data_IF_618593966207
#
_entry.id   IF_618593966207
#
_cell.length_a   1.000
_cell.length_b   1.000
_cell.length_c   1.000
_cell.angle_alpha   90.00
_cell.angle_beta   90.00
_cell.angle_gamma   90.00
#
_symmetry.space_group_name_H-M   'P 1'
#
loop_
_entity.id
_entity.type
_entity.pdbx_description
1 polymer ?
#
# COMPACT_ATOMS: atom_id res chain seq x y z
N UNK A 1 -26.71 11.52 -23.62
CA UNK A 1 -26.34 10.56 -23.63
C UNK A 1 -24.80 9.96 -24.47
N UNK A 2 -23.97 10.50 -23.78
CA UNK A 2 -22.21 10.65 -24.51
C UNK A 2 -21.33 10.07 -23.86
N UNK A 3 -21.38 8.74 -24.70
CA UNK A 3 -20.25 7.78 -24.03
C UNK A 3 -19.06 8.85 -23.63
N UNK A 4 -18.37 7.94 -22.83
CA UNK A 4 -16.85 8.65 -22.37
C UNK A 4 -15.87 8.70 -23.54
N UNK A 5 -15.28 9.48 -23.91
CA UNK A 5 -14.21 9.29 -24.43
C UNK A 5 -13.08 8.70 -24.23
N UNK A 6 -12.78 7.19 -24.86
CA UNK A 6 -11.71 7.12 -24.50
C UNK A 6 -10.36 7.67 -24.99
N UNK A 7 -9.58 8.02 -23.67
CA UNK A 7 -8.30 8.94 -23.97
C UNK A 7 -7.80 8.04 -24.05
N UNK A 8 -7.26 8.60 -25.99
CA UNK A 8 -5.90 8.08 -26.41
C UNK A 8 -5.06 8.61 -26.04
N UNK A 9 -4.53 7.39 -25.11
CA UNK A 9 -2.97 7.87 -24.49
C UNK A 9 -1.87 7.27 -25.45
N UNK A 10 -1.16 8.55 -26.03
CA UNK A 10 0.24 8.28 -26.39
C UNK A 10 1.27 7.57 -25.82
N UNK A 11 1.37 6.84 -26.55
CA UNK A 11 2.02 5.18 -25.84
C UNK A 11 3.30 5.54 -25.48
N UNK A 12 3.69 6.77 -24.79
CA UNK A 12 5.37 6.92 -24.58
C UNK A 12 5.95 6.43 -23.51
N UNK A 13 6.30 5.41 -24.08
CA UNK A 13 6.89 4.46 -22.90
C UNK A 13 8.04 4.82 -22.46
N UNK A 14 8.15 5.05 -20.55
CA UNK A 14 9.29 5.61 -20.24
C UNK A 14 10.33 4.11 -20.09
N UNK A 15 11.13 3.90 -20.98
CA UNK A 15 12.33 3.11 -20.79
C UNK A 15 13.41 3.36 -19.77
N UNK A 16 14.20 2.80 -19.37
CA UNK A 16 15.09 3.03 -18.46
C UNK A 16 16.04 1.66 -18.70
N UNK A 17 17.55 1.65 -18.56
CA UNK A 17 17.99 0.67 -18.38
C UNK A 17 19.26 0.58 -17.30
N UNK A 18 19.16 -0.48 -16.64
CA UNK A 18 19.97 -0.79 -15.21
C UNK A 18 20.70 -2.02 -15.41
N UNK A 19 21.95 -2.10 -15.36
CA UNK A 19 22.74 -3.24 -15.22
C UNK A 19 22.75 -3.82 -16.67
N UNK A 20 22.31 -3.18 -17.63
CA UNK A 20 22.61 -3.82 -19.03
C UNK A 20 20.93 -4.52 -19.04
N UNK A 21 20.12 -4.25 -18.06
CA UNK A 21 18.72 -4.79 -18.38
C UNK A 21 17.52 -3.51 -18.72
N UNK A 22 16.71 -4.09 -19.55
CA UNK A 22 15.67 -2.73 -19.76
C UNK A 22 14.45 -3.17 -19.12
N UNK A 23 14.00 -1.85 -18.62
CA UNK A 23 12.62 -2.25 -18.00
C UNK A 23 11.58 -1.06 -18.28
N UNK A 24 10.53 -0.98 -18.41
CA UNK A 24 9.28 0.15 -19.10
C UNK A 24 8.19 0.33 -17.56
N UNK A 25 8.65 1.37 -17.24
CA UNK A 25 8.03 1.85 -15.56
C UNK A 25 7.20 3.04 -15.92
N UNK A 26 6.45 2.49 -16.89
CA UNK A 26 5.43 4.17 -18.15
C UNK A 26 4.36 3.96 -16.58
N UNK A 27 3.85 2.86 -16.09
CA UNK A 27 2.93 2.91 -15.35
C UNK A 27 3.14 3.12 -14.11
N UNK A 28 4.46 2.60 -13.68
CA UNK A 28 5.20 2.74 -11.83
C UNK A 28 5.40 4.33 -12.09
N UNK A 29 5.47 4.90 -13.24
CA UNK A 29 5.96 6.53 -12.93
C UNK A 29 4.89 7.20 -11.89
N UNK A 30 3.83 6.70 -11.57
CA UNK A 30 2.48 7.78 -10.86
C UNK A 30 2.75 7.03 -9.50
N UNK A 31 3.48 5.38 -9.19
CA UNK A 31 3.41 4.45 -8.04
C UNK A 31 4.78 4.46 -6.97
N UNK A 32 5.83 5.31 -7.66
CA UNK A 32 6.93 5.37 -7.25
C UNK A 32 7.47 5.97 -5.64
N UNK A 33 7.28 5.07 -5.22
CA UNK A 33 7.39 5.85 -3.99
C UNK A 33 8.31 7.07 -3.09
N UNK A 34 9.63 7.28 -4.19
CA UNK A 34 10.28 8.52 -4.35
C UNK A 34 9.53 9.50 -5.37
N UNK A 35 8.55 9.31 -5.66
CA UNK A 35 8.15 10.77 -6.54
C UNK A 35 8.46 10.72 -7.72
N UNK A 36 7.48 10.79 -8.52
CA UNK A 36 7.96 10.81 -9.96
C UNK A 36 9.19 12.17 -10.59
N UNK A 37 9.24 13.07 -10.15
CA UNK A 37 9.90 13.94 -9.66
C UNK A 37 11.58 13.34 -9.85
N UNK A 38 11.39 12.26 -9.06
CA UNK A 38 13.00 11.60 -9.25
C UNK A 38 13.50 11.12 -10.41
N UNK A 39 12.09 10.73 -11.62
CA UNK A 39 12.81 9.81 -12.11
C UNK A 39 12.78 10.65 -14.00
N UNK A 40 12.32 12.35 -13.68
CA UNK A 40 12.90 13.38 -14.38
C UNK A 40 14.25 13.03 -15.18
N UNK A 41 14.31 12.68 -16.42
CA UNK A 41 15.47 12.79 -17.19
C UNK A 41 16.05 11.48 -17.55
N UNK A 42 15.00 10.48 -16.77
CA UNK A 42 15.43 8.93 -16.82
C UNK A 42 15.32 8.11 -18.17
N UNK A 43 14.19 8.86 -19.37
CA UNK A 43 13.35 7.70 -20.00
C UNK A 43 14.88 8.04 -21.51
N UNK A 44 14.73 6.31 -21.76
CA UNK A 44 16.02 5.83 -22.33
C UNK A 44 17.23 6.40 -21.94
N UNK A 45 17.65 6.28 -20.81
CA UNK A 45 18.81 6.52 -20.53
C UNK A 45 19.14 5.07 -19.31
N UNK A 46 20.63 4.98 -19.12
CA UNK A 46 21.61 4.02 -17.88
C UNK A 46 21.08 4.71 -16.75
N UNK A 47 20.53 4.05 -15.63
CA UNK A 47 20.10 4.58 -14.53
C UNK A 47 20.67 3.80 -13.84
N UNK A 48 21.74 3.38 -14.20
CA UNK A 48 22.82 2.22 -12.95
C UNK A 48 23.24 2.79 -11.67
N UNK A 49 24.09 4.00 -12.42
CA UNK A 49 25.03 4.87 -11.67
C UNK A 49 24.26 5.54 -10.74
N UNK A 50 23.31 6.21 -11.10
CA UNK A 50 21.92 6.76 -10.36
C UNK A 50 21.18 6.17 -9.49
N UNK A 51 20.96 5.05 -9.23
CA UNK A 51 20.77 4.02 -8.60
C UNK A 51 21.22 3.70 -7.53
N UNK A 52 22.81 3.15 -8.00
CA UNK A 52 23.72 2.77 -6.75
C UNK A 52 24.42 4.03 -6.23
N UNK A 53 23.82 5.70 -6.33
CA UNK A 53 24.28 6.41 -5.59
C UNK A 53 23.11 7.10 -4.71
N UNK A 54 21.93 6.72 -5.26
CA UNK A 54 20.35 6.89 -4.48
C UNK A 54 20.95 6.25 -3.29
N UNK A 55 20.35 6.25 -2.00
CA UNK A 55 19.88 5.48 -0.85
C UNK A 55 19.84 4.32 -1.46
N UNK A 56 20.25 3.32 -0.66
CA UNK A 56 19.87 2.03 -0.83
C UNK A 56 18.72 1.18 -1.34
N UNK A 57 18.07 0.73 -2.05
CA UNK A 57 16.74 0.68 -2.33
C UNK A 57 17.01 -1.03 -1.58
N UNK A 58 15.74 -1.25 -0.86
CA UNK A 58 15.41 -2.29 -0.13
C UNK A 58 15.32 -3.50 -1.45
N UNK A 59 15.56 -4.93 -0.49
CA UNK A 59 14.76 -6.38 -1.41
C UNK A 59 13.45 -6.35 -1.83
N UNK A 60 12.69 -5.82 -1.56
CA UNK A 60 11.38 -5.30 -1.64
C UNK A 60 10.98 -4.36 -3.05
N UNK A 61 11.85 -3.46 -2.91
CA UNK A 61 12.01 -2.29 -3.87
C UNK A 61 12.66 -3.38 -5.08
N UNK A 62 14.11 -3.89 -5.33
CA UNK A 62 14.47 -4.50 -5.71
C UNK A 62 13.85 -5.30 -6.59
N UNK A 63 13.33 -6.30 -5.53
CA UNK A 63 12.12 -7.47 -6.45
C UNK A 63 10.52 -7.13 -6.90
N UNK A 64 9.67 -5.62 -6.61
CA UNK A 64 9.30 -5.05 -7.37
C UNK A 64 9.52 -4.69 -8.65
N UNK A 65 11.10 -4.17 -8.96
CA UNK A 65 11.56 -4.03 -10.14
C UNK A 65 11.51 -4.64 -11.22
N UNK A 66 11.63 -5.69 -10.98
CA UNK A 66 11.66 -7.00 -12.01
C UNK A 66 10.17 -7.41 -12.74
N UNK A 67 9.23 -6.81 -12.15
CA UNK A 67 7.82 -6.69 -12.82
C UNK A 67 7.47 -5.88 -14.11
N UNK A 68 8.82 -4.77 -13.91
CA UNK A 68 8.99 -4.03 -15.13
C UNK A 68 9.65 -4.60 -16.35
N UNK A 69 10.35 -5.53 -16.31
CA UNK A 69 11.37 -6.11 -17.25
C UNK A 69 10.58 -6.23 -18.62
N UNK A 70 11.62 -5.77 -19.28
CA UNK A 70 11.36 -5.83 -20.85
C UNK A 70 12.48 -6.71 -21.68
N UNK A 71 12.07 -7.24 -22.38
CA UNK A 71 13.25 -8.48 -23.43
C UNK A 71 13.88 -7.05 -24.19
N UNK A 72 15.11 -7.43 -24.22
CA UNK A 72 16.24 -6.06 -24.85
C UNK A 72 15.68 -6.35 -26.55
N UNK A 73 15.22 -7.50 -27.01
CA UNK A 73 14.54 -7.58 -28.44
C UNK A 73 13.99 -6.94 -29.21
N UNK A 74 12.97 -7.14 -27.86
CA UNK A 74 11.74 -5.89 -28.26
C UNK A 74 11.62 -4.56 -28.43
N UNK A 75 12.57 -4.17 -27.51
CA UNK A 75 13.02 -2.33 -27.78
C UNK A 75 14.15 -2.48 -28.25
N UNK A 76 15.12 -3.06 -28.60
CA UNK A 76 16.08 -2.50 -29.86
C UNK A 76 15.04 -2.37 -31.36
N UNK A 77 14.09 -3.40 -31.19
CA UNK A 77 13.64 -3.31 -32.52
C UNK A 77 12.62 -2.29 -32.66
N UNK A 78 11.84 -1.68 -31.79
CA UNK A 78 10.94 -0.11 -31.67
C UNK A 78 12.09 0.82 -31.72
N UNK A 79 13.17 0.90 -30.98
CA UNK A 79 14.30 1.90 -31.59
C UNK A 79 14.33 1.96 -33.10
N UNK A 80 14.52 1.09 -33.47
CA UNK A 80 14.92 0.98 -35.41
C UNK A 80 13.81 1.42 -35.99
N UNK A 81 12.65 1.17 -35.50
CA UNK A 81 11.08 1.86 -35.96
C UNK A 81 11.29 3.04 -35.95
N UNK A 82 11.71 3.81 -35.11
CA UNK A 82 11.57 5.02 -34.32
C UNK A 82 12.82 5.53 -35.61
N UNK A 83 13.91 5.42 -35.68
CA UNK A 83 15.14 5.99 -36.04
C UNK A 83 14.84 5.80 -37.59
N UNK A 84 13.95 4.93 -38.47
CA UNK A 84 13.80 5.09 -39.63
C UNK A 84 13.63 6.24 -39.73
N UNK A 85 12.66 7.17 -39.21
CA UNK A 85 12.72 8.34 -39.79
C UNK A 85 12.76 9.58 -39.66
N UNK A 86 14.66 9.63 -39.53
CA UNK A 86 15.59 10.26 -39.27
C UNK A 86 16.70 9.64 -40.12
N UNK A 87 16.89 10.01 -41.55
CA UNK A 87 18.24 9.84 -42.51
C UNK A 87 19.32 9.20 -41.64
N UNK A 88 19.61 8.13 -42.65
CA UNK A 88 20.57 7.84 -43.44
C UNK A 88 22.32 8.38 -42.49
N UNK A 89 23.47 7.49 -42.70
CA UNK A 89 24.76 7.26 -43.22
C UNK A 89 25.58 7.40 -42.49
N UNK A 90 26.43 6.46 -41.86
CA UNK A 90 27.85 6.18 -41.74
C UNK A 90 28.83 5.49 -40.25
N UNK A 91 28.83 4.05 -40.61
CA UNK A 91 29.91 3.78 -40.48
C UNK A 91 30.32 3.07 -38.75
N UNK A 92 31.02 1.78 -38.97
CA UNK A 92 32.17 1.73 -37.97
C UNK A 92 31.37 0.86 -37.20
N UNK A 93 31.46 -0.75 -37.08
CA UNK A 93 31.47 -1.96 -35.89
C UNK A 93 33.00 -1.62 -35.23
N UNK A 94 32.83 -1.03 -33.70
CA UNK A 94 33.75 -1.58 -32.88
C UNK A 94 33.68 -2.76 -31.70
N UNK A 95 34.05 -3.84 -32.37
CA UNK A 95 33.94 -5.14 -31.03
C UNK A 95 34.50 -4.22 -29.58
N UNK A 96 33.66 -4.37 -28.80
CA UNK A 96 34.66 -3.95 -27.79
C UNK A 96 34.32 -5.44 -26.58
N UNK A 97 34.65 -5.98 -26.08
CA UNK A 97 34.44 -6.97 -25.22
C UNK A 97 34.27 -6.19 -23.86
N UNK A 98 33.22 -6.45 -22.67
CA UNK A 98 33.13 -5.81 -21.77
C UNK A 98 33.91 -6.60 -20.90
N UNK A 99 34.64 -6.30 -19.98
CA UNK A 99 35.47 -6.49 -18.37
C UNK A 99 34.69 -6.85 -17.80
N UNK A 100 34.67 -8.50 -17.13
CA UNK A 100 33.71 -9.07 -16.09
C UNK A 100 34.31 -7.88 -14.69
N UNK A 101 33.43 -7.69 -14.48
CA UNK A 101 33.67 -7.05 -12.88
C UNK A 101 33.05 -7.80 -12.01
N UNK A 102 33.38 -8.81 -11.19
CA UNK A 102 32.88 -9.41 -9.84
C UNK A 102 31.95 -9.14 -9.30
N UNK A 103 31.49 -8.51 -8.88
CA UNK A 103 30.26 -8.12 -8.59
C UNK A 103 29.71 -9.59 -7.68
N UNK A 104 29.22 -9.88 -6.52
CA UNK A 104 28.89 -11.26 -6.12
C UNK A 104 27.65 -11.30 -5.86
N UNK A 105 26.39 -10.38 -6.16
CA UNK A 105 25.43 -10.54 -6.49
C UNK A 105 24.27 -11.11 -7.49
N UNK A 106 25.26 -11.70 -8.36
CA UNK A 106 24.66 -12.54 -9.34
C UNK A 106 24.27 -13.81 -8.97
N UNK A 107 23.12 -14.31 -8.31
CA UNK A 107 22.78 -15.09 -7.93
C UNK A 107 21.68 -15.36 -9.04
N UNK A 108 21.73 -15.46 -9.71
CA UNK A 108 20.30 -16.36 -10.58
C UNK A 108 20.49 -17.76 -10.11
N UNK A 109 19.56 -17.81 -9.29
CA UNK A 109 18.27 -18.89 -8.60
C UNK A 109 17.10 -17.68 -8.65
N UNK A 110 15.86 -18.75 -9.26
CA UNK A 110 14.81 -17.85 -9.11
C UNK A 110 14.17 -17.76 -8.09
N UNK A 111 14.73 -16.68 -6.94
CA UNK A 111 14.30 -16.35 -6.18
C UNK A 111 12.78 -15.67 -6.15
N UNK A 112 12.14 -15.51 -6.89
CA UNK A 112 10.31 -15.41 -7.39
C UNK A 112 9.66 -16.11 -6.41
N UNK A 113 9.28 -15.87 -5.44
CA UNK A 113 8.35 -17.24 -4.56
C UNK A 113 6.89 -17.08 -5.74
N UNK A 114 7.44 -16.57 -6.65
CA UNK A 114 5.80 -16.06 -7.33
C UNK A 114 5.37 -17.75 -8.08
N UNK A 115 6.14 -18.24 -8.70
CA UNK A 115 6.17 -19.42 -9.05
C UNK A 115 5.36 -20.45 -8.57
N UNK A 116 5.33 -19.89 -6.97
CA UNK A 116 4.40 -21.09 -5.64
C UNK A 116 2.67 -20.72 -5.87
N UNK A 117 2.11 -19.93 -6.85
CA UNK A 117 0.85 -19.95 -7.23
C UNK A 117 0.88 -19.23 -8.24
N UNK A 118 -0.28 -19.51 -8.78
CA UNK A 118 -1.10 -19.23 -9.92
C UNK A 118 -1.81 -18.08 -10.39
N UNK A 119 -1.32 -17.31 -10.81
CA UNK A 119 -2.20 -15.89 -11.04
C UNK A 119 -3.33 -15.66 -11.34
N UNK A 120 -3.23 -16.33 -12.31
CA UNK A 120 -4.43 -16.05 -13.35
C UNK A 120 -5.48 -17.04 -13.24
N UNK A 121 -5.36 -17.82 -11.30
CA UNK A 121 -6.26 -18.13 -10.60
C UNK A 121 -6.58 -17.63 -9.73
N UNK A 122 -7.93 -18.38 -8.75
CA UNK A 122 -8.18 -17.21 -7.59
C UNK A 122 -7.26 -17.99 -6.27
N UNK A 123 -6.83 -16.96 -5.59
CA UNK A 123 -5.20 -17.14 -4.40
C UNK A 123 -5.98 -17.53 -3.30
N UNK A 124 -7.21 -17.53 -2.99
CA UNK A 124 -7.73 -17.75 -1.24
C UNK A 124 -7.41 -19.58 -1.12
N UNK A 125 -7.94 -20.50 -2.31
CA UNK A 125 -7.19 -21.47 -2.06
C UNK A 125 -6.18 -22.07 -2.55
N UNK A 126 -5.52 -21.37 -2.90
CA UNK A 126 -4.14 -21.74 -2.59
C UNK A 126 -2.96 -21.71 -1.48
N UNK A 127 -3.50 -20.85 -0.79
CA UNK A 127 -2.96 -20.47 0.10
C UNK A 127 -2.25 -21.38 0.94
N UNK A 128 -3.10 -22.25 0.89
CA UNK A 128 -2.89 -23.56 1.57
C UNK A 128 -1.25 -24.18 0.93
N UNK A 129 -1.04 -24.26 -0.27
CA UNK A 129 0.14 -24.79 -1.11
C UNK A 129 1.80 -23.87 -0.69
N UNK A 130 1.62 -22.79 0.21
CA UNK A 130 2.29 -22.08 -0.10
C UNK A 130 2.65 -21.40 1.85
N UNK A 131 1.92 -22.13 2.12
CA UNK A 131 1.85 -21.84 4.04
C UNK A 131 3.06 -21.70 4.75
N UNK A 132 4.55 -22.63 3.90
CA UNK A 132 5.26 -22.76 4.59
C UNK A 132 6.28 -21.73 4.18
N UNK A 133 5.98 -20.98 2.84
CA UNK A 133 6.95 -19.89 2.74
C UNK A 133 6.11 -18.10 2.97
N UNK A 134 4.68 -18.65 3.44
CA UNK A 134 3.66 -17.11 3.38
C UNK A 134 4.02 -16.15 4.12
N UNK A 135 4.98 -16.06 5.08
CA UNK A 135 5.40 -14.99 6.16
C UNK A 135 6.21 -13.99 4.50
N UNK A 136 7.37 -14.87 3.97
CA UNK A 136 8.41 -14.00 2.76
C UNK A 136 7.57 -14.11 1.61
N UNK A 137 6.61 -14.74 1.38
CA UNK A 137 6.08 -14.50 0.05
C UNK A 137 4.71 -12.87 -0.50
N UNK A 138 4.05 -13.14 1.23
CA UNK A 138 3.10 -12.25 1.18
C UNK A 138 3.79 -10.58 1.46
N UNK A 139 5.18 -10.52 2.13
CA UNK A 139 5.30 -9.15 1.83
C UNK A 139 6.52 -9.13 1.32
N UNK A 140 6.79 -9.61 -0.12
CA UNK A 140 7.33 -9.14 -1.69
C UNK A 140 6.43 -8.41 -2.34
N UNK A 141 6.47 -7.35 -2.21
CA UNK A 141 5.03 -6.41 -2.88
C UNK A 141 5.31 -6.88 -4.72
N UNK A 142 4.14 -6.94 -5.09
CA UNK A 142 4.15 -6.74 -6.35
C UNK A 142 2.93 -5.80 -7.01
N UNK A 143 3.34 -5.64 -8.61
CA UNK A 143 2.52 -4.60 -8.97
C UNK A 143 1.36 -5.79 -10.41
N UNK A 144 0.49 -6.16 -10.15
CA UNK A 144 -0.36 -7.19 -10.62
C UNK A 144 -1.94 -7.40 -9.83
N UNK A 145 -2.66 -7.53 -11.12
CA UNK A 145 -4.21 -7.90 -10.60
C UNK A 145 -3.89 -9.58 -9.68
N UNK A 146 -4.86 -9.28 -8.99
CA UNK A 146 -4.81 -10.46 -8.41
C UNK A 146 -6.27 -11.13 -7.99
N UNK A 147 -6.84 -12.23 -7.91
CA UNK A 147 -8.13 -12.42 -7.57
C UNK A 147 -8.42 -13.16 -6.80
N UNK A 148 -9.29 -13.36 -5.31
CA UNK A 148 -9.77 -14.09 -4.17
C UNK A 148 -10.32 -15.10 -4.35
N UNK A 149 -11.26 -15.08 -5.15
CA UNK A 149 -12.28 -15.98 -5.18
C UNK A 149 -12.38 -16.23 -6.25
N UNK A 150 -12.98 -17.72 -6.74
CA UNK A 150 -13.44 -18.26 -8.51
C UNK A 150 -14.42 -17.25 -8.97
N UNK A 151 -15.18 -17.96 -8.21
CA UNK A 151 -17.09 -17.31 -8.78
C UNK A 151 -16.82 -15.62 -8.38
N UNK A 152 -17.20 -15.13 -9.74
CA UNK A 152 -17.34 -13.94 -9.73
C UNK A 152 -17.88 -12.47 -8.93
N UNK A 153 -19.21 -13.47 -8.27
CA UNK A 153 -19.63 -12.34 -7.45
C UNK A 153 -19.28 -12.34 -6.22
N UNK A 154 -18.87 -13.54 -5.74
CA UNK A 154 -17.88 -13.21 -4.87
C UNK A 154 -16.62 -12.69 -4.48
N UNK A 155 -16.02 -12.33 -5.61
CA UNK A 155 -15.05 -11.73 -6.06
C UNK A 155 -15.43 -10.20 -5.75
N UNK A 156 -16.95 -9.51 -6.38
CA UNK A 156 -17.23 -8.20 -6.52
C UNK A 156 -17.32 -7.93 -4.76
N UNK A 157 -18.03 -8.84 -3.84
CA UNK A 157 -17.62 -8.70 -2.51
C UNK A 157 -15.79 -8.16 -1.46
N UNK A 158 -15.01 -8.69 -2.46
CA UNK A 158 -13.93 -8.22 -1.86
C UNK A 158 -13.15 -6.87 -2.47
N UNK A 159 -14.36 -5.84 -3.33
CA UNK A 159 -13.43 -4.56 -3.93
C UNK A 159 -14.26 -3.59 -3.43
N UNK A 160 -13.79 -2.87 -2.58
CA UNK A 160 -14.04 -2.06 -1.74
C UNK A 160 -14.07 -0.45 -2.05
N UNK A 161 -14.64 0.35 -3.08
CA UNK A 161 -14.05 1.74 -3.66
C UNK A 161 -13.96 2.74 -2.47
N UNK A 162 -12.93 3.31 -2.12
CA UNK A 162 -12.46 4.21 -0.89
C UNK A 162 -13.79 5.33 -0.45
N UNK A 163 -15.00 5.74 -1.46
CA UNK A 163 -15.90 6.50 -0.77
C UNK A 163 -17.08 5.41 -0.65
N UNK A 164 -17.40 3.85 -0.39
CA UNK A 164 -17.86 3.27 0.27
C UNK A 164 -17.93 3.45 1.63
N UNK A 165 -16.86 3.87 2.12
CA UNK A 165 -16.44 3.38 3.55
C UNK A 165 -17.35 4.56 4.18
N UNK A 166 -17.18 5.88 3.53
CA UNK A 166 -17.66 7.24 4.19
C UNK A 166 -19.09 7.26 4.07
N UNK A 167 -19.23 6.72 2.70
CA UNK A 167 -20.82 6.40 2.48
C UNK A 167 -21.31 6.15 3.50
N UNK A 168 -21.17 4.47 4.28
CA UNK A 168 -21.26 3.58 4.90
C UNK A 168 -21.39 4.08 6.43
N UNK A 169 -20.25 4.82 6.63
CA UNK A 169 -19.77 4.80 8.37
C UNK A 169 -20.08 6.21 8.85
N UNK A 170 -20.60 7.12 7.86
CA UNK A 170 -20.77 8.34 8.47
C UNK A 170 -22.40 8.54 8.70
N UNK A 171 -23.24 7.92 8.23
CA UNK A 171 -24.65 7.93 8.47
C UNK A 171 -24.99 7.19 9.83
N UNK A 172 -23.92 5.70 10.11
CA UNK A 172 -24.15 4.95 11.25
C UNK A 172 -23.28 5.69 12.05
N UNK A 173 -22.37 6.66 12.17
CA UNK A 173 -21.76 7.11 13.25
C UNK A 173 -22.80 8.90 13.90
N UNK A 174 -23.39 9.40 12.76
CA UNK A 174 -24.41 10.19 13.08
C UNK A 174 -25.60 9.94 13.78
N UNK A 175 -25.86 8.85 13.09
CA UNK A 175 -27.35 7.79 14.16
C UNK A 175 -27.01 7.29 15.35
N UNK A 176 -25.88 7.18 15.54
CA UNK A 176 -25.17 6.48 17.28
C UNK A 176 -25.06 7.43 18.12
N UNK A 177 -24.37 8.71 17.17
CA UNK A 177 -24.28 9.41 18.03
C UNK A 177 -25.47 10.38 18.43
N UNK A 178 -26.06 10.56 17.37
CA UNK A 178 -27.45 11.66 17.33
C UNK A 178 -28.08 11.37 18.41
N UNK A 179 -28.67 9.69 18.53
CA UNK A 179 -29.69 9.49 19.46
C UNK A 179 -29.32 9.52 20.81
N UNK A 180 -27.97 9.45 20.92
CA UNK A 180 -27.46 9.57 22.39
C UNK A 180 -27.55 11.22 22.95
N UNK A 181 -27.20 11.85 21.71
CA UNK A 181 -27.27 13.23 22.34
C UNK A 181 -28.62 13.95 22.61
N UNK A 182 -29.40 13.05 21.55
CA UNK A 182 -31.04 13.45 21.69
C UNK A 182 -31.46 13.26 23.11
N UNK A 183 -31.24 11.27 23.42
CA UNK A 183 -31.38 11.20 25.09
C UNK A 183 -30.84 11.99 25.82
N UNK A 184 -29.35 12.04 26.35
CA UNK A 184 -28.98 12.23 26.78
C UNK A 184 -28.39 14.25 27.30
N UNK A 185 -28.24 14.90 26.48
CA UNK A 185 -27.46 16.42 26.07
C UNK A 185 -29.03 17.92 26.74
N UNK A 186 -29.09 17.98 27.80
CA UNK A 186 -30.03 18.45 28.46
C UNK A 186 -29.85 19.71 28.51
N UNK A 187 -28.15 19.82 28.82
CA UNK A 187 -28.08 21.00 29.48
C UNK A 187 -26.70 21.12 28.46
N UNK A 188 -26.26 22.35 28.23
CA UNK A 188 -24.82 22.79 27.91
C UNK A 188 -23.30 21.99 28.79
N UNK A 189 -23.46 21.30 29.63
CA UNK A 189 -22.42 20.76 30.29
C UNK A 189 -22.38 19.50 29.49
N UNK A 190 -23.79 18.41 29.48
CA UNK A 190 -24.26 17.14 28.59
C UNK A 190 -23.54 17.19 27.75
N UNK A 191 -23.60 18.69 26.81
CA UNK A 191 -23.13 18.35 25.49
C UNK A 191 -21.47 18.07 25.49
N UNK A 192 -21.27 19.14 26.26
CA UNK A 192 -19.78 19.20 26.96
C UNK A 192 -18.89 17.86 26.96
N UNK A 193 -20.08 17.01 28.11
CA UNK A 193 -19.76 15.31 28.49
C UNK A 193 -19.37 14.21 27.40
N UNK A 194 -20.54 14.56 26.72
CA UNK A 194 -21.07 13.52 25.35
C UNK A 194 -19.77 14.36 24.49
N UNK A 195 -19.46 15.40 23.84
CA UNK A 195 -18.63 15.43 23.30
C UNK A 195 -16.85 15.57 23.56
N UNK A 196 -17.23 15.11 25.12
CA UNK A 196 -15.30 14.54 25.46
C UNK A 196 -15.42 12.79 25.32
N UNK A 197 -16.79 12.50 25.43
CA UNK A 197 -16.72 10.69 24.94
C UNK A 197 -16.01 10.69 23.38
N UNK A 198 -16.93 11.29 22.69
CA UNK A 198 -16.81 11.62 21.30
C UNK A 198 -14.83 11.58 21.02
N UNK A 199 -14.09 12.52 21.93
CA UNK A 199 -13.20 13.00 21.60
C UNK A 199 -12.23 11.38 22.35
N UNK A 200 -12.44 11.03 23.21
CA UNK A 200 -11.97 10.09 23.57
C UNK A 200 -12.02 8.87 23.23
N UNK A 201 -13.16 8.56 22.63
CA UNK A 201 -13.31 7.50 21.40
C UNK A 201 -12.49 7.40 20.16
N UNK A 202 -12.55 8.68 19.73
CA UNK A 202 -11.34 9.04 18.63
C UNK A 202 -9.96 8.89 18.99
N UNK A 203 -9.26 9.25 20.35
CA UNK A 203 -8.03 8.96 20.79
C UNK A 203 -7.57 7.56 21.15
N UNK A 204 -8.60 6.36 21.60
CA UNK A 204 -8.77 5.40 21.76
C UNK A 204 -8.55 4.46 20.71
N UNK A 205 -9.10 5.07 19.59
CA UNK A 205 -9.04 4.39 17.68
C UNK A 205 -7.60 4.72 17.69
N UNK A 206 -6.70 5.65 17.84
CA UNK A 206 -5.17 5.91 17.34
C UNK A 206 -4.45 4.64 18.04
N UNK A 207 -4.78 4.29 19.71
CA UNK A 207 -4.27 3.31 19.78
C UNK A 207 -4.75 1.84 19.71
N UNK A 208 -6.14 1.84 19.52
CA UNK A 208 -6.62 0.22 18.87
C UNK A 208 -5.55 0.44 17.12
N UNK A 209 -5.76 1.50 16.14
CA UNK A 209 -5.04 1.47 15.14
C UNK A 209 -3.41 0.94 15.19
N UNK A 210 -2.97 1.55 16.04
CA UNK A 210 -1.66 1.30 16.64
C UNK A 210 -1.61 -0.38 17.10
N UNK A 211 -2.31 -1.12 17.92
CA UNK A 211 -2.28 -2.37 17.97
C UNK A 211 -2.81 -3.21 17.01
N UNK A 212 -3.26 -2.86 16.60
CA UNK A 212 -4.27 -3.98 15.23
C UNK A 212 -3.34 -3.74 14.00
N UNK A 213 -2.69 -2.64 13.72
CA UNK A 213 -1.44 -2.38 13.38
C UNK A 213 -0.48 -3.52 12.87
N UNK A 214 0.19 -3.27 14.27
CA UNK A 214 1.07 -3.97 14.96
C UNK A 214 0.98 -5.76 15.19
N UNK A 215 0.82 -6.18 16.13
CA UNK A 215 -0.34 -7.24 16.78
C UNK A 215 -1.10 -8.43 15.81
N UNK A 216 -2.17 -8.05 15.11
CA UNK A 216 -3.04 -8.40 14.58
C UNK A 216 -2.66 -8.35 12.59
N UNK A 217 -2.79 -7.71 12.52
CA UNK A 217 -1.78 -7.04 11.20
C UNK A 217 -0.69 -7.26 10.57
N UNK A 218 0.34 -7.11 11.55
CA UNK A 218 1.77 -7.89 10.89
C UNK A 218 2.28 -8.99 12.15
N UNK A 219 0.95 -10.00 12.54
CA UNK A 219 1.52 -10.91 12.92
C UNK A 219 2.10 -11.91 12.46
N UNK A 220 3.52 -11.99 13.05
CA UNK A 220 4.87 -13.22 12.33
C UNK A 220 4.28 -14.32 12.14
N UNK A 221 4.21 -14.68 10.95
CA UNK A 221 3.53 -16.04 10.36
C UNK A 221 4.68 -17.30 10.82
N UNK A 222 4.65 -18.54 10.66
CA UNK A 222 6.05 -19.34 10.81
C UNK A 222 5.35 -20.96 9.74
N UNK A 223 6.43 -21.75 9.55
CA UNK A 223 6.09 -22.58 8.47
C UNK A 223 4.75 -23.36 9.08
N UNK A 224 4.51 -23.75 10.67
CA UNK A 224 3.84 -24.36 11.33
C UNK A 224 2.47 -23.61 11.66
N UNK A 225 2.34 -22.33 10.97
CA UNK A 225 1.15 -21.37 11.48
C UNK A 225 -0.05 -21.27 10.66
N UNK A 226 -0.30 -22.75 9.85
CA UNK A 226 -1.32 -23.45 9.36
C UNK A 226 -1.90 -22.25 8.34
N UNK A 227 -2.61 -23.08 7.58
CA UNK A 227 -3.20 -22.66 6.16
C UNK A 227 -4.70 -21.60 6.60
N UNK A 228 -5.12 -21.72 7.67
CA UNK A 228 -6.30 -21.01 8.05
C UNK A 228 -6.03 -19.46 8.54
N UNK A 229 -4.66 -19.73 9.25
CA UNK A 229 -4.14 -18.07 10.05
C UNK A 229 -3.78 -17.44 8.69
N UNK A 230 -3.03 -18.50 7.89
CA UNK A 230 -2.48 -17.43 6.71
C UNK A 230 -3.55 -16.88 5.98
N UNK A 231 -4.08 -17.34 5.74
CA UNK A 231 -5.93 -17.24 4.93
C UNK A 231 -6.11 -16.01 5.53
N UNK A 232 -6.42 -16.01 7.10
CA UNK A 232 -7.09 -14.89 7.90
C UNK A 232 -6.23 -13.53 7.57
N UNK A 233 -4.44 -13.95 8.05
CA UNK A 233 -3.50 -12.76 7.57
C UNK A 233 -3.86 -12.17 6.51
N UNK A 234 -3.47 -12.76 5.35
CA UNK A 234 -4.31 -12.54 4.03
C UNK A 234 -5.10 -11.47 3.74
N UNK A 235 -6.40 -11.88 4.35
CA UNK A 235 -7.37 -11.20 4.12
C UNK A 235 -7.64 -9.92 5.08
N UNK A 236 -6.77 -9.79 5.76
CA UNK A 236 -7.20 -8.38 6.67
C UNK A 236 -6.14 -7.62 6.32
N UNK A 237 -4.92 -7.78 6.04
CA UNK A 237 -3.59 -6.98 6.02
C UNK A 237 -2.68 -7.59 4.56
N UNK A 238 -2.52 -9.19 5.04
CA UNK A 238 -1.20 -9.27 4.05
C UNK A 238 -1.63 -9.37 2.38
N UNK A 239 -2.80 -9.05 1.76
CA UNK A 239 -2.97 -9.18 0.37
C UNK A 239 -2.60 -7.04 -0.01
N UNK A 240 -2.95 -6.23 0.93
CA UNK A 240 -2.43 -4.94 0.78
C UNK A 240 -0.76 -4.86 0.92
N UNK A 241 -0.10 -5.60 1.53
CA UNK A 241 1.33 -5.98 1.48
C UNK A 241 1.89 -6.48 0.21
N UNK A 242 1.00 -7.42 -0.68
CA UNK A 242 1.05 -8.32 -1.18
C UNK A 242 1.00 -7.01 -2.48
N UNK A 243 0.02 -6.46 -3.09
CA UNK A 243 -0.43 -5.63 -4.20
C UNK A 243 -0.61 -4.40 -3.76
N UNK A 244 0.56 -3.56 -3.28
CA UNK A 244 0.03 -2.47 -2.39
C UNK A 244 -0.75 -0.92 -3.41
N UNK A 245 -0.54 -1.19 -4.66
CA UNK A 245 -1.61 -0.48 -5.32
C UNK A 245 -2.83 -0.90 -6.16
N UNK A 246 -3.35 -1.88 -5.52
CA UNK A 246 -5.20 -2.02 -5.73
C UNK A 246 -5.47 -0.97 -5.04
N UNK A 247 -6.57 0.10 -6.23
CA UNK A 247 -7.22 0.89 -4.94
C UNK A 247 -8.56 0.42 -4.48
N UNK A 248 -8.63 -1.11 -5.48
CA UNK A 248 -10.14 -1.52 -4.45
C UNK A 248 -10.20 -2.74 -3.33
N UNK A 249 -8.91 -2.62 -2.57
CA UNK A 249 -8.01 -3.57 -1.94
C UNK A 249 -6.93 -3.01 -0.77
N UNK A 250 -7.92 -1.49 -0.65
CA UNK A 250 -6.74 -0.84 0.71
C UNK A 250 -7.80 -0.97 1.52
N UNK A 251 -8.82 -0.23 1.26
CA UNK A 251 -9.70 0.01 2.63
C UNK A 251 -10.58 -0.95 3.46
N UNK A 252 -10.97 -1.29 4.45
CA UNK A 252 -11.81 -2.03 5.20
C UNK A 252 -13.01 -2.37 4.69
N UNK A 253 -13.03 -3.42 4.26
CA UNK A 253 -14.83 -3.39 3.92
C UNK A 253 -15.76 -3.55 5.16
N UNK A 254 -16.85 -2.77 4.51
CA UNK A 254 -17.83 -2.11 5.96
C UNK A 254 -18.67 -3.38 6.67
N UNK A 255 -19.09 -4.42 5.73
CA UNK A 255 -19.55 -5.47 6.61
C UNK A 255 -18.71 -6.33 7.69
N UNK A 256 -17.15 -7.17 7.08
CA UNK A 256 -16.27 -7.10 7.99
C UNK A 256 -15.83 -6.18 8.85
N UNK A 257 -16.39 -4.99 8.56
CA UNK A 257 -15.73 -3.87 9.48
C UNK A 257 -16.92 -4.03 10.95
N UNK A 258 -17.89 -3.82 10.33
CA UNK A 258 -18.77 -4.21 11.67
C UNK A 258 -19.45 -5.29 12.70
N UNK A 259 -18.77 -6.43 11.97
CA UNK A 259 -18.51 -7.88 12.25
C UNK A 259 -17.08 -7.62 13.54
N UNK A 260 -16.03 -6.79 13.27
CA UNK A 260 -14.57 -6.76 13.86
C UNK A 260 -15.05 -5.14 15.12
N UNK A 261 -15.67 -4.33 14.59
CA UNK A 261 -15.90 -3.16 15.61
C UNK A 261 -17.38 -3.81 16.56
N UNK A 262 -18.22 -4.88 16.54
CA UNK A 262 -18.96 -5.37 17.13
C UNK A 262 -18.56 -6.54 18.30
N UNK A 263 -16.98 -7.08 18.03
CA UNK A 263 -15.94 -8.18 18.76
C UNK A 263 -15.07 -7.15 19.54
N UNK A 264 -14.84 -6.21 19.08
CA UNK A 264 -14.26 -5.46 19.92
C UNK A 264 -15.33 -4.38 20.91
N UNK A 265 -16.06 -3.97 20.59
CA UNK A 265 -17.51 -2.96 21.45
C UNK A 265 -17.90 -4.07 22.41
N UNK A 266 -18.20 -5.52 22.08
CA UNK A 266 -18.38 -6.22 22.93
C UNK A 266 -18.09 -6.26 24.49
N UNK A 267 -16.72 -6.44 24.68
CA UNK A 267 -16.36 -6.37 25.70
C UNK A 267 -15.87 -4.78 26.14
N UNK A 268 -15.49 -4.35 25.52
CA UNK A 268 -15.64 -2.68 26.34
C UNK A 268 -16.88 -2.35 26.64
N UNK A 269 -17.69 -2.43 26.07
CA UNK A 269 -18.94 -1.99 26.43
C UNK A 269 -19.54 -2.71 27.79
N UNK A 270 -18.79 -3.33 28.43
CA UNK A 270 -19.34 -3.81 29.61
C UNK A 270 -18.26 -3.65 30.84
N UNK A 271 -17.38 -3.14 30.34
CA UNK A 271 -16.44 -2.30 31.33
C UNK A 271 -16.84 -0.91 31.35
N UNK A 272 -17.07 0.08 30.19
CA UNK A 272 -17.57 0.94 30.31
C UNK A 272 -18.94 0.85 30.52
N UNK A 273 -19.63 -0.01 31.19
CA UNK A 273 -21.06 0.47 31.17
C UNK A 273 -21.97 1.45 32.05
N UNK A 274 -21.18 2.06 32.96
CA UNK A 274 -21.37 3.75 33.47
C UNK A 274 -20.98 4.51 32.46
N UNK A 275 -20.18 4.65 31.69
CA UNK A 275 -19.37 5.86 30.98
C UNK A 275 -19.99 6.44 29.61
N UNK A 276 -20.94 5.80 28.65
CA UNK A 276 -21.61 5.78 27.80
C UNK A 276 -20.71 5.50 26.24
N UNK A 277 -20.70 3.81 26.57
CA UNK A 277 -20.34 3.14 26.28
C UNK A 277 -20.30 3.64 24.11
N UNK A 278 -22.10 3.78 24.18
CA UNK A 278 -22.11 4.05 22.52
C UNK A 278 -21.87 4.97 22.48
N UNK A 279 -21.45 6.29 22.65
CA UNK A 279 -20.60 7.87 22.68
C UNK A 279 -19.52 7.18 21.94
N UNK A 280 -18.60 6.74 23.52
CA UNK A 280 -17.30 6.21 22.79
C UNK A 280 -17.26 5.19 21.94
N UNK A 281 -17.84 4.50 21.26
CA UNK A 281 -18.11 3.61 20.26
C UNK A 281 -18.11 4.49 19.00
N UNK A 282 -18.81 6.00 19.24
CA UNK A 282 -19.67 6.69 17.98
C UNK A 282 -17.86 7.54 17.49
N UNK A 283 -17.07 7.82 18.60
CA UNK A 283 -15.89 8.49 18.38
C UNK A 283 -14.97 7.70 17.86
N UNK A 284 -14.65 6.17 18.08
CA UNK A 284 -13.97 5.62 17.91
C UNK A 284 -14.21 4.93 16.57
N UNK A 285 -15.21 4.89 16.36
CA UNK A 285 -15.38 4.98 14.21
C UNK A 285 -15.46 5.94 13.69
N UNK A 286 -15.36 7.22 14.60
CA UNK A 286 -14.97 8.38 13.67
C UNK A 286 -13.47 8.73 13.86
N UNK A 287 -12.72 8.10 14.41
CA UNK A 287 -11.36 7.87 14.30
C UNK A 287 -11.08 6.80 13.16
N UNK A 288 -11.43 5.83 13.31
CA UNK A 288 -11.83 4.76 12.34
C UNK A 288 -12.07 5.23 10.51
N UNK A 289 -12.72 6.11 10.44
CA UNK A 289 -13.38 6.82 9.43
C UNK A 289 -12.00 7.45 8.89
N UNK A 290 -11.74 8.30 9.91
CA UNK A 290 -9.99 9.21 8.90
C UNK A 290 -9.10 8.68 9.12
N UNK A 291 -8.98 7.38 10.32
CA UNK A 291 -7.37 6.47 9.66
C UNK A 291 -7.61 5.56 8.14
N UNK A 292 -8.91 5.46 7.90
CA UNK A 292 -9.11 4.37 6.85
C UNK A 292 -9.11 5.28 5.24
N UNK A 293 -9.63 6.60 5.57
CA UNK A 293 -9.34 7.65 4.62
C UNK A 293 -8.01 8.52 4.54
N UNK A 294 -7.51 8.56 5.34
CA UNK A 294 -5.75 9.09 5.69
C UNK A 294 -4.97 7.65 5.03
N UNK A 295 -5.21 6.65 5.34
CA UNK A 295 -4.53 5.28 4.83
C UNK A 295 -4.38 5.28 3.20
N UNK A 296 -5.70 5.68 2.76
CA UNK A 296 -6.13 5.36 1.09
C UNK A 296 -5.51 6.72 0.49
N UNK A 297 -5.77 7.96 1.51
CA UNK A 297 -5.04 9.15 0.45
C UNK A 297 -3.38 8.94 0.89
N UNK A 298 -2.45 8.13 1.68
CA UNK A 298 -1.42 8.27 2.08
C UNK A 298 -1.04 7.61 0.78
N UNK A 299 -1.58 6.50 0.00
CA UNK A 299 -1.22 5.57 -1.08
C UNK A 299 -0.99 6.13 -2.78
N UNK A 300 -2.64 7.21 -2.63
CA UNK A 300 -3.15 7.72 -4.04
C UNK A 300 -3.15 8.92 -4.29
N UNK A 301 -3.51 9.99 -3.15
CA UNK A 301 -2.96 11.46 -2.56
C UNK A 301 -1.72 12.01 -3.35
N UNK A 302 -1.70 13.09 -3.47
CA UNK A 302 -0.68 14.39 -3.55
C UNK A 302 -0.32 15.33 -2.69
N UNK A 303 0.17 14.67 -1.47
CA UNK A 303 0.28 16.15 0.24
C UNK A 303 0.92 16.77 0.08
N UNK A 304 0.75 17.84 -0.06
CA UNK A 304 1.55 19.26 0.30
C UNK A 304 2.92 19.49 0.81
N UNK A 305 4.39 19.47 1.01
CA UNK A 305 5.40 18.94 1.71
C UNK A 305 5.22 19.48 2.67
N UNK A 306 4.65 21.18 3.11
CA UNK A 306 4.52 21.75 4.87
C UNK A 306 3.26 21.24 5.51
N UNK A 307 2.24 19.58 5.17
CA UNK A 307 1.06 19.37 5.55
C UNK A 307 1.69 17.92 6.28
N UNK A 308 1.47 17.57 7.48
CA UNK A 308 1.57 16.64 8.46
C UNK A 308 1.67 14.93 7.28
N UNK A 309 0.37 14.87 6.31
CA UNK A 309 0.69 14.03 5.80
C UNK A 309 1.70 13.72 4.82
N UNK A 310 2.39 14.72 4.55
CA UNK A 310 3.49 14.24 3.43
C UNK A 310 4.83 13.48 3.90
N UNK A 311 4.91 13.84 5.33
CA UNK A 311 5.49 12.54 5.90
C UNK A 311 4.69 11.81 6.37
N UNK A 312 3.87 11.53 6.56
CA UNK A 312 3.46 10.39 7.03
C UNK A 312 3.32 9.32 5.56
N UNK A 313 2.85 10.10 4.13
CA UNK A 313 2.77 9.25 2.96
C UNK A 313 4.75 8.77 2.97
N UNK A 314 5.39 9.61 3.53
CA UNK A 314 6.85 8.93 3.37
C UNK A 314 7.03 8.24 4.46
N UNK A 315 6.48 8.53 5.68
CA UNK A 315 6.62 7.06 6.34
C UNK A 315 5.73 5.57 6.23
N UNK A 316 4.78 6.00 5.44
CA UNK A 316 4.68 4.11 5.86
C UNK A 316 5.20 3.71 3.93
N UNK A 317 5.63 4.56 3.37
CA UNK A 317 5.75 3.98 2.22
C UNK A 317 7.34 3.22 2.60
N UNK A 318 7.94 3.93 3.60
CA UNK A 318 9.46 3.43 4.46
C UNK A 318 8.59 1.90 5.03
N UNK A 319 7.52 2.13 5.43
CA UNK A 319 6.83 0.89 6.46
C UNK A 319 6.64 -0.34 5.23
N UNK A 320 5.82 0.17 4.36
CA UNK A 320 5.12 -0.81 3.36
C UNK A 320 6.57 -1.28 2.26
N UNK A 321 7.80 -0.85 2.30
CA UNK A 321 8.84 -1.02 1.08
C UNK A 321 10.12 -1.34 1.59
N UNK A 322 10.49 -1.20 3.00
CA UNK A 322 11.64 -0.70 3.82
C UNK A 322 12.15 -1.09 4.73
N UNK A 323 10.92 -1.32 5.85
CA UNK A 323 10.74 -1.10 7.05
C UNK A 323 9.26 -1.92 7.46
N UNK A 324 9.10 -3.42 7.51
CA UNK A 324 7.73 -3.41 7.39
C UNK A 324 7.60 -3.51 9.18
N UNK A 325 8.61 -4.36 10.10
CA UNK A 325 8.46 -4.45 11.66
C UNK A 325 8.63 -2.86 11.88
N UNK A 326 8.46 -1.78 11.32
CA UNK A 326 8.63 -0.43 11.92
C UNK A 326 7.20 0.29 11.16
N UNK A 327 7.06 1.70 12.50
CA UNK A 327 6.32 2.43 11.37
C UNK A 327 4.67 1.76 11.18
N UNK A 328 4.42 1.20 12.52
CA UNK A 328 2.52 0.91 12.41
C UNK A 328 1.81 1.46 12.57
N UNK A 329 2.40 3.20 12.98
CA UNK A 329 1.11 4.46 12.76
C UNK A 329 0.69 5.13 11.69
N UNK A 330 0.04 5.24 11.23
CA UNK A 330 -0.95 5.22 10.02
C UNK A 330 -1.07 6.69 9.87
N UNK A 331 -1.93 7.13 10.85
CA UNK A 331 -2.57 8.66 11.28
C UNK A 331 -1.86 9.19 11.69
N UNK A 332 -0.41 8.88 13.01
CA UNK A 332 0.21 9.41 13.28
C UNK A 332 1.62 8.35 14.03
N UNK A 333 3.20 9.30 14.02
CA UNK A 333 3.76 8.40 14.69
C UNK A 333 4.03 8.17 16.53
N UNK A 334 2.67 8.76 16.47
CA UNK A 334 2.83 9.19 17.90
C UNK A 334 3.35 7.32 19.29
N UNK A 335 2.37 6.60 18.81
CA UNK A 335 2.56 5.45 19.81
C UNK A 335 3.81 4.79 19.15
N UNK A 336 4.43 5.21 17.95
CA UNK A 336 5.40 4.08 17.58
C UNK A 336 6.45 4.98 18.12
N UNK A 337 6.51 6.24 18.79
CA UNK A 337 7.51 6.84 19.35
C UNK A 337 7.56 6.32 20.81
N UNK A 338 6.34 5.90 21.81
CA UNK A 338 5.79 5.36 22.77
C UNK A 338 6.48 4.06 22.92
N UNK A 339 6.15 3.04 21.61
CA UNK A 339 6.81 1.69 22.48
C UNK A 339 7.80 1.21 20.94
N UNK A 340 8.35 2.76 21.10
CA UNK A 340 9.93 2.70 19.89
C UNK A 340 9.91 1.65 18.79
N UNK A 341 8.98 1.89 17.91
CA UNK A 341 8.66 1.14 16.83
C UNK A 341 8.78 2.45 15.86
N UNK A 342 9.27 3.15 15.80
CA UNK A 342 9.37 4.69 14.95
C UNK A 342 10.52 4.32 14.08
N UNK A 343 10.14 4.84 12.55
CA UNK A 343 10.51 4.78 11.52
C UNK A 343 11.49 6.36 11.23
N UNK A 344 12.44 6.52 11.38
CA UNK A 344 13.67 7.77 11.21
C UNK A 344 13.94 7.81 9.97
N UNK A 345 12.70 9.16 9.14
CA UNK A 345 12.67 9.67 7.73
C UNK A 345 14.29 10.60 7.89
N UNK A 346 14.91 10.11 6.51
CA UNK A 346 15.96 10.98 5.96
C UNK A 346 15.26 12.81 5.37
N UNK A 347 16.24 13.37 5.73
CA UNK A 347 16.20 14.56 5.65
C UNK A 347 16.37 14.50 3.87
N UNK A 348 15.40 15.26 3.53
CA UNK A 348 15.80 15.32 1.43
C UNK A 348 16.22 16.30 1.32
N UNK A 349 16.79 16.20 0.32
CA UNK A 349 17.31 17.75 -0.38
C UNK A 349 16.69 18.17 -1.14
N UNK A 350 15.25 18.17 -1.34
CA UNK A 350 14.40 18.19 -2.41
C UNK A 350 12.74 17.68 -2.08
N UNK A 351 11.87 18.01 -2.57
CA UNK A 351 10.30 17.81 -2.12
C UNK A 351 9.97 17.28 -3.22
N UNK A 352 9.81 15.48 -2.85
CA UNK A 352 9.10 14.85 -3.41
C UNK A 352 7.96 15.03 -4.00
N UNK A 353 7.07 14.85 -5.39
CA UNK A 353 6.13 14.78 -6.03
C UNK A 353 5.78 13.79 -6.43
N UNK A 354 4.28 13.43 -6.17
CA UNK A 354 3.17 12.48 -6.61
C UNK A 354 2.58 12.86 -7.47
N UNK A 355 1.50 11.95 -8.45
CA UNK A 355 0.79 12.37 -9.14
C UNK A 355 -0.32 11.95 -8.66
#
# INVERSE_FOLDING_TARGET
MDAPKEMEQSNNKFIVKYRQQYYDISEFMHKHPGGINTLKGLNDSDMTSRFMKAPPHSDAAMYLMREYKVDSSEYESTKKSHSKNTSSENGIELLQHPKESEDTNNNQLDESMEHLVDWSKAMLPQIKNITKYYDEWVHKPVDRPLRLFGPWYLEMCTKTPWWVVPTFWIPVIAVLAGLEFQAKAKSTSDVAILSGYILFGVLLWTFLEYVLHRWVFHIKLTEDSGPWLCTFHFMIHGLHHKVPFDPMRLVFPPLPGVVLASILYSPISLILQNHNPRIILSGALLGYLCYDMIHYYLHYGNPKASHHLYDMKRYHYQHHFAHQDLGYGISSPFWDNVFKTRIHLRKLRFQLRWS
#
